data_IF_752605282749
#
_entry.id   IF_752605282749
#
_cell.length_a   1.000
_cell.length_b   1.000
_cell.length_c   1.000
_cell.angle_alpha   90.00
_cell.angle_beta   90.00
_cell.angle_gamma   90.00
#
_symmetry.space_group_name_H-M   'P 1'
#
loop_
_entity.id
_entity.type
_entity.pdbx_description
1 polymer ?
#
# COMPACT_ATOMS: atom_id res chain seq x y z
N UNK A 1 -44.27 -38.74 13.96
CA UNK A 1 -42.94 -37.46 14.57
C UNK A 1 -42.63 -36.45 13.55
N UNK A 2 -43.35 -35.60 13.84
CA UNK A 2 -42.98 -34.17 13.05
C UNK A 2 -41.27 -34.10 13.43
N UNK A 3 -40.54 -33.89 12.49
CA UNK A 3 -39.41 -33.08 12.58
C UNK A 3 -39.35 -31.87 12.82
N UNK A 4 -39.33 -30.95 13.73
CA UNK A 4 -39.16 -29.65 13.94
C UNK A 4 -37.24 -29.54 13.38
N UNK A 5 -37.24 -28.66 12.26
CA UNK A 5 -36.08 -28.54 11.54
C UNK A 5 -36.03 -27.12 12.53
N UNK A 6 -35.08 -27.00 13.16
CA UNK A 6 -34.60 -25.59 14.07
C UNK A 6 -34.05 -24.71 13.24
N UNK A 7 -34.63 -23.96 12.48
CA UNK A 7 -34.18 -22.75 11.49
C UNK A 7 -33.09 -21.92 12.86
N UNK A 8 -31.95 -22.22 12.25
CA UNK A 8 -30.33 -21.67 12.99
C UNK A 8 -30.56 -20.60 12.48
N UNK A 9 -30.71 -19.45 12.91
CA UNK A 9 -30.95 -18.31 12.07
C UNK A 9 -29.34 -17.82 12.30
N UNK A 10 -28.90 -17.53 10.88
CA UNK A 10 -27.24 -17.55 10.55
C UNK A 10 -27.66 -15.39 10.92
N UNK A 11 -26.96 -15.07 12.22
CA UNK A 11 -26.43 -14.08 12.03
C UNK A 11 -25.87 -13.04 10.55
N UNK A 12 -26.74 -12.38 10.24
CA UNK A 12 -26.02 -11.36 9.05
C UNK A 12 -25.46 -10.17 8.80
N UNK A 13 -25.46 -9.54 10.12
CA UNK A 13 -25.03 -8.22 10.68
C UNK A 13 -25.83 -7.15 11.35
N UNK A 14 -25.63 -5.85 11.21
CA UNK A 14 -24.22 -5.58 11.08
C UNK A 14 -23.13 -5.81 11.30
N UNK A 15 -21.97 -5.91 10.66
CA UNK A 15 -20.78 -6.37 11.34
C UNK A 15 -19.65 -4.86 11.35
N UNK A 16 -19.15 -5.26 12.47
CA UNK A 16 -18.15 -3.82 13.19
C UNK A 16 -16.54 -4.88 12.70
N UNK A 17 -16.02 -4.22 12.36
CA UNK A 17 -14.46 -4.65 12.12
C UNK A 17 -13.46 -3.86 12.06
N UNK A 18 -12.79 -3.80 13.46
CA UNK A 18 -11.48 -2.74 13.37
C UNK A 18 -10.18 -3.58 13.53
N UNK A 19 -9.14 -3.04 12.19
CA UNK A 19 -7.74 -3.51 11.85
C UNK A 19 -7.11 -2.76 13.22
N UNK A 20 -5.50 -3.64 13.19
CA UNK A 20 -4.98 -3.09 14.15
C UNK A 20 -4.30 -1.88 13.39
N UNK A 21 -3.86 -1.97 12.00
CA UNK A 21 -3.10 -0.98 11.38
C UNK A 21 -4.18 -0.79 10.11
N UNK A 22 -3.58 0.40 9.96
CA UNK A 22 -3.83 0.78 8.11
C UNK A 22 -3.89 -0.24 7.42
N UNK A 23 -2.73 -0.38 6.90
CA UNK A 23 -2.28 -1.84 5.75
C UNK A 23 -2.30 -2.80 6.92
N UNK A 24 -3.79 -3.76 6.96
CA UNK A 24 -3.66 -4.89 7.40
C UNK A 24 -4.69 -5.97 6.66
N UNK A 25 -4.58 -7.30 6.53
CA UNK A 25 -5.81 -8.00 6.39
C UNK A 25 -6.92 -7.38 7.10
N UNK A 26 -7.88 -8.01 6.33
CA UNK A 26 -9.36 -7.72 7.40
C UNK A 26 -9.91 -9.43 7.29
N UNK A 27 -10.78 -9.58 7.77
CA UNK A 27 -11.55 -10.74 8.08
C UNK A 27 -11.31 -11.99 6.83
N UNK A 28 -11.59 -11.25 5.75
CA UNK A 28 -12.16 -12.12 4.62
C UNK A 28 -10.85 -12.73 4.12
N UNK A 29 -9.90 -11.61 3.86
CA UNK A 29 -8.72 -11.66 3.85
C UNK A 29 -7.56 -12.82 4.25
N UNK A 30 -7.66 -13.06 5.97
CA UNK A 30 -7.53 -14.04 6.90
C UNK A 30 -8.22 -15.13 6.36
N UNK A 31 -9.48 -15.24 6.15
CA UNK A 31 -10.04 -16.40 5.47
C UNK A 31 -9.38 -17.13 4.75
N UNK A 32 -8.76 -16.70 3.47
CA UNK A 32 -8.37 -16.71 2.19
C UNK A 32 -6.89 -16.88 2.78
N UNK A 33 -6.05 -16.82 3.57
CA UNK A 33 -4.96 -16.99 3.64
C UNK A 33 -3.75 -16.04 2.88
N UNK A 34 -4.59 -15.12 2.83
CA UNK A 34 -3.65 -14.05 2.02
C UNK A 34 -3.14 -13.10 2.90
N UNK A 35 -1.93 -12.76 2.62
CA UNK A 35 -0.38 -12.47 3.51
C UNK A 35 -0.12 -11.16 2.34
N UNK A 36 0.02 -9.86 3.04
CA UNK A 36 0.58 -9.01 2.79
C UNK A 36 2.69 -9.19 2.54
N UNK A 37 3.28 -8.78 1.32
CA UNK A 37 4.49 -8.90 1.12
C UNK A 37 4.93 -7.63 1.26
N UNK A 38 4.68 -6.83 0.50
CA UNK A 38 5.14 -5.42 -0.04
C UNK A 38 3.49 -4.60 0.25
N UNK A 39 3.43 -3.27 0.83
CA UNK A 39 2.70 -2.19 0.04
C UNK A 39 2.81 -0.99 0.69
N UNK A 40 3.36 -0.45 -0.79
CA UNK A 40 4.53 1.24 -0.34
C UNK A 40 4.58 1.97 -1.66
N UNK A 41 4.26 2.85 -1.84
CA UNK A 41 4.47 3.88 -3.20
C UNK A 41 3.46 3.69 -4.12
N UNK A 42 2.41 3.30 -4.13
CA UNK A 42 1.43 2.61 -5.05
C UNK A 42 1.39 1.62 -5.51
N UNK A 43 2.58 0.81 -4.80
CA UNK A 43 2.41 -0.82 -5.09
C UNK A 43 2.22 -2.32 -4.24
N UNK A 44 2.14 -3.05 -4.72
CA UNK A 44 1.63 -3.62 -3.66
C UNK A 44 1.78 -4.96 -4.11
N UNK A 45 2.59 -5.97 -3.15
CA UNK A 45 2.99 -7.64 -3.98
C UNK A 45 2.30 -8.72 -2.77
N UNK A 46 0.97 -9.37 -2.58
CA UNK A 46 0.35 -9.98 -1.42
C UNK A 46 0.57 -11.54 -2.17
N UNK A 47 0.23 -12.42 -1.35
CA UNK A 47 0.39 -13.72 -1.74
C UNK A 47 -1.08 -14.60 -1.15
N UNK A 48 -1.10 -15.53 -1.95
CA UNK A 48 -2.44 -16.58 -1.25
C UNK A 48 -2.36 -18.09 -1.73
N UNK A 49 -2.27 -19.02 -0.75
CA UNK A 49 -1.73 -20.64 -1.24
C UNK A 49 -3.27 -20.60 -1.86
N UNK A 50 -3.01 -21.69 -2.59
CA UNK A 50 -3.75 -22.54 -3.04
C UNK A 50 -4.55 -23.80 -2.27
N UNK A 51 -5.47 -23.59 -1.51
CA UNK A 51 -6.07 -24.49 -0.72
C UNK A 51 -7.49 -25.38 -1.24
N UNK A 52 -7.61 -26.53 -0.97
CA UNK A 52 -8.92 -27.29 -1.17
C UNK A 52 -10.45 -26.15 -1.11
N UNK A 53 -10.60 -25.23 -0.58
CA UNK A 53 -11.87 -24.59 -0.11
C UNK A 53 -11.28 -23.54 -0.95
N UNK A 54 -10.54 -23.36 -2.08
CA UNK A 54 -10.77 -22.09 -2.64
C UNK A 54 -10.83 -22.99 -3.96
N UNK A 55 -11.00 -24.24 -4.01
CA UNK A 55 -11.40 -24.74 -5.53
C UNK A 55 -12.67 -24.62 -6.17
N UNK A 56 -12.71 -24.72 -7.63
CA UNK A 56 -14.16 -24.88 -8.31
C UNK A 56 -14.13 -26.53 -8.52
N UNK A 57 -15.21 -26.83 -8.99
CA UNK A 57 -15.79 -28.41 -9.37
C UNK A 57 -14.95 -29.09 -9.78
N UNK A 58 -13.86 -28.81 -10.62
CA UNK A 58 -13.05 -29.80 -10.99
C UNK A 58 -11.47 -29.61 -11.14
N UNK A 59 -11.21 -28.74 -9.27
CA UNK A 59 -10.42 -29.04 -8.42
C UNK A 59 -9.11 -27.72 -9.12
N UNK A 60 -9.63 -27.11 -9.68
CA UNK A 60 -8.83 -25.47 -10.16
C UNK A 60 -8.85 -24.36 -9.43
N UNK A 61 -8.36 -23.17 -8.75
CA UNK A 61 -8.61 -22.26 -8.17
C UNK A 61 -10.13 -21.65 -8.59
N UNK A 62 -10.77 -21.38 -7.91
CA UNK A 62 -11.97 -20.27 -8.20
C UNK A 62 -11.46 -19.39 -8.62
N UNK A 63 -11.81 -18.98 -10.05
CA UNK A 63 -11.54 -17.53 -10.05
C UNK A 63 -11.82 -16.42 -9.43
N UNK A 64 -13.25 -16.39 -8.74
CA UNK A 64 -13.07 -15.10 -7.56
C UNK A 64 -11.96 -15.62 -6.65
N UNK A 65 -11.26 -16.22 -6.52
CA UNK A 65 -10.40 -16.60 -5.17
C UNK A 65 -9.02 -15.95 -6.04
N UNK A 66 -8.91 -16.01 -7.31
CA UNK A 66 -7.55 -14.97 -7.79
C UNK A 66 -8.05 -13.63 -8.28
N UNK A 67 -9.09 -13.25 -8.51
CA UNK A 67 -10.12 -11.82 -8.58
C UNK A 67 -9.47 -11.25 -7.24
N UNK A 68 -9.86 -11.80 -5.91
CA UNK A 68 -9.91 -11.27 -4.72
C UNK A 68 -8.92 -10.84 -4.46
N UNK A 69 -7.39 -12.02 -4.65
CA UNK A 69 -6.54 -11.82 -4.31
C UNK A 69 -5.91 -10.68 -5.07
N UNK A 70 -5.86 -10.34 -6.43
CA UNK A 70 -5.63 -8.97 -7.37
C UNK A 70 -6.63 -7.59 -6.65
N UNK A 71 -7.80 -7.60 -6.97
CA UNK A 71 -8.41 -6.52 -6.06
C UNK A 71 -7.76 -6.06 -4.81
N UNK A 72 -7.70 -7.24 -4.20
CA UNK A 72 -6.88 -6.72 -2.61
C UNK A 72 -5.37 -6.29 -2.81
N UNK A 73 -4.84 -6.51 -3.72
CA UNK A 73 -3.29 -6.44 -4.15
C UNK A 73 -3.58 -5.14 -4.53
N UNK A 74 -4.41 -4.15 -5.59
CA UNK A 74 -4.73 -3.13 -5.79
C UNK A 74 -5.19 -2.44 -4.66
N UNK A 75 -6.09 -2.63 -3.95
CA UNK A 75 -6.67 -1.88 -2.65
C UNK A 75 -5.41 -1.57 -1.78
N UNK A 76 -4.46 -2.86 -1.30
CA UNK A 76 -3.29 -2.26 -0.63
C UNK A 76 -2.11 -1.50 -1.20
N UNK A 77 -2.25 -1.49 -2.60
CA UNK A 77 -1.13 -0.17 -2.93
C UNK A 77 -1.84 0.91 -3.38
N UNK A 78 -3.32 1.34 -3.15
CA UNK A 78 -3.83 2.40 -3.46
C UNK A 78 -3.94 2.88 -1.48
N UNK A 79 -3.70 2.17 -0.79
CA UNK A 79 -3.58 2.70 0.97
C UNK A 79 -2.18 2.81 1.17
N UNK A 80 -1.71 2.48 0.35
CA UNK A 80 -0.08 3.52 0.53
C UNK A 80 -0.08 4.81 -0.01
N UNK A 81 -1.14 4.83 -0.72
CA UNK A 81 -0.34 6.68 -1.18
C UNK A 81 -1.54 7.38 -0.77
N UNK A 82 -2.57 6.74 -0.19
CA UNK A 82 -3.80 7.68 0.62
C UNK A 82 -3.71 7.62 1.82
N UNK A 83 -4.00 9.15 2.75
CA UNK A 83 -4.04 9.22 3.71
C UNK A 83 -4.71 8.44 4.95
N UNK A 84 -3.89 7.50 5.94
CA UNK A 84 -4.57 6.46 6.75
C UNK A 84 -5.69 7.06 6.94
N UNK A 85 -7.23 5.88 7.36
CA UNK A 85 -8.43 5.47 7.50
C UNK A 85 -9.41 6.57 6.44
N UNK A 86 -8.72 7.07 4.81
CA UNK A 86 -8.97 7.42 3.93
C UNK A 86 -9.86 6.25 3.46
N UNK A 87 -11.59 6.79 3.18
CA UNK A 87 -12.96 5.91 2.67
C UNK A 87 -12.42 5.85 0.95
N UNK A 88 -12.65 5.04 0.55
CA UNK A 88 -12.32 4.70 -0.85
C UNK A 88 -13.26 2.79 -1.29
N UNK A 89 -13.43 2.78 -2.84
CA UNK A 89 -13.98 1.31 -2.76
C UNK A 89 -13.95 1.34 -4.33
N UNK A 90 -13.82 -0.45 -4.39
CA UNK A 90 -13.40 -0.84 -6.24
C UNK A 90 -15.35 -0.09 -6.78
N UNK A 91 -14.90 0.80 -7.52
CA UNK A 91 -16.78 1.10 -8.40
C UNK A 91 -16.33 -0.14 -9.74
N UNK A 92 -15.44 -0.33 -10.27
CA UNK A 92 -15.08 -1.31 -11.57
C UNK A 92 -14.39 -2.24 -11.65
N UNK A 93 -14.04 -3.08 -12.62
CA UNK A 93 -13.10 -4.10 -12.29
C UNK A 93 -12.86 -5.07 -13.40
N UNK A 94 -12.32 -5.23 -14.37
CA UNK A 94 -11.93 -6.39 -15.54
C UNK A 94 -10.59 -7.18 -15.09
N UNK A 95 -11.27 -8.54 -15.23
CA UNK A 95 -9.90 -10.18 -15.10
C UNK A 95 -9.63 -10.91 -16.30
N UNK A 96 -8.68 -10.65 -16.76
CA UNK A 96 -8.71 -11.70 -17.85
C UNK A 96 -7.72 -13.26 -17.04
N UNK A 97 -8.32 -14.47 -17.69
CA UNK A 97 -7.43 -15.48 -17.30
C UNK A 97 -6.67 -15.95 -17.99
N UNK A 98 -5.15 -16.39 -17.99
CA UNK A 98 -4.27 -16.27 -18.75
C UNK A 98 -4.33 -18.02 -18.90
N UNK A 99 -3.44 -18.74 -17.40
CA UNK A 99 -3.48 -20.43 -17.38
C UNK A 99 -4.54 -21.02 -16.01
N UNK A 100 -4.46 -21.92 -15.81
CA UNK A 100 -5.29 -22.83 -14.95
C UNK A 100 -4.19 -22.69 -13.39
N UNK A 101 -4.91 -22.73 -12.14
CA UNK A 101 -3.88 -23.18 -11.09
C UNK A 101 -4.45 -23.77 -10.19
N UNK A 102 -3.74 -25.12 -10.08
CA UNK A 102 -3.66 -26.35 -9.60
C UNK A 102 -3.53 -26.87 -8.58
N UNK A 103 -2.17 -25.82 -8.13
CA UNK A 103 -1.68 -25.96 -6.82
C UNK A 103 -0.72 -24.37 -6.03
N UNK A 104 0.34 -25.18 -5.43
CA UNK A 104 0.86 -23.87 -4.45
C UNK A 104 0.64 -22.48 -4.24
N UNK A 105 1.42 -21.62 -4.11
CA UNK A 105 1.08 -20.28 -3.72
C UNK A 105 1.01 -19.41 -4.87
N UNK A 106 -0.34 -18.77 -5.01
CA UNK A 106 -0.23 -17.19 -5.96
C UNK A 106 0.26 -16.35 -5.50
N UNK A 107 0.85 -15.26 -6.22
CA UNK A 107 1.66 -13.94 -6.17
C UNK A 107 0.68 -12.78 -6.64
N UNK A 108 -0.14 -11.86 -6.17
CA UNK A 108 0.20 -10.53 -7.00
C UNK A 108 0.51 -9.71 -6.95
N UNK A 109 1.10 -9.23 -8.04
CA UNK A 109 1.75 -8.17 -8.01
C UNK A 109 1.24 -6.41 -8.41
N UNK A 110 0.70 -5.51 -7.66
CA UNK A 110 -0.15 -4.91 -7.59
C UNK A 110 0.43 -3.19 -8.21
N UNK A 111 -0.11 -2.11 -9.09
CA UNK A 111 0.41 -0.66 -9.20
C UNK A 111 -1.05 0.13 -9.46
N UNK A 112 -0.83 0.92 -8.47
CA UNK A 112 -2.06 2.36 -8.63
C UNK A 112 -1.90 3.58 -9.54
N UNK A 113 -2.36 4.37 -9.65
CA UNK A 113 -2.31 5.32 -10.69
C UNK A 113 -3.35 6.64 -10.30
N UNK A 114 -3.03 8.04 -9.37
CA UNK A 114 -4.07 8.75 -9.36
C UNK A 114 -4.59 9.17 -10.64
N UNK A 115 -5.95 8.92 -10.66
CA UNK A 115 -6.47 10.04 -11.83
C UNK A 115 -7.10 11.31 -11.29
N UNK A 116 -7.71 12.14 -12.12
CA UNK A 116 -8.81 13.32 -11.81
C UNK A 116 -10.16 12.74 -10.91
N UNK A 117 -10.80 13.52 -10.74
CA UNK A 117 -11.74 13.44 -9.84
C UNK A 117 -11.90 12.43 -8.50
N UNK A 118 -11.11 12.53 -7.62
CA UNK A 118 -11.02 11.29 -7.00
C UNK A 118 -11.20 9.49 -7.39
N UNK A 119 -10.38 9.56 -8.47
CA UNK A 119 -10.44 8.40 -9.13
C UNK A 119 -9.05 7.67 -9.03
N UNK A 120 -8.44 7.01 -8.92
CA UNK A 120 -7.47 6.03 -8.88
C UNK A 120 -7.75 4.39 -9.96
N UNK A 121 -6.92 4.64 -10.59
CA UNK A 121 -6.59 2.89 -11.76
C UNK A 121 -5.90 2.43 -11.10
N UNK A 122 -5.81 1.45 -11.10
CA UNK A 122 -5.49 0.08 -10.30
C UNK A 122 -4.96 -1.07 -11.53
N UNK A 123 -3.43 -1.74 -11.77
CA UNK A 123 -3.66 -3.41 -12.36
C UNK A 123 -2.63 -3.87 -11.30
N UNK A 124 -3.19 -5.34 -11.51
CA UNK A 124 -2.45 -6.52 -10.92
C UNK A 124 -2.17 -7.33 -11.92
N UNK A 125 -0.95 -8.11 -11.78
CA UNK A 125 -0.85 -9.54 -12.32
C UNK A 125 -0.69 -10.46 -11.30
N UNK A 126 -1.33 -11.61 -11.38
CA UNK A 126 -1.10 -12.86 -10.83
C UNK A 126 -0.08 -13.69 -11.33
N UNK A 127 0.94 -14.46 -10.27
CA UNK A 127 1.81 -15.54 -10.88
C UNK A 127 1.55 -16.29 -9.88
N UNK A 128 1.53 -17.66 -10.92
CA UNK A 128 1.68 -19.22 -9.87
C UNK A 128 3.47 -19.23 -9.38
N UNK A 129 3.62 -20.49 -8.46
CA UNK A 129 4.80 -20.47 -7.93
C UNK A 129 5.90 -20.84 -9.13
N UNK A 130 6.08 -20.98 -10.50
CA UNK A 130 6.22 -21.01 -11.51
C UNK A 130 6.98 -19.92 -11.74
N UNK A 131 6.07 -18.99 -11.82
CA UNK A 131 6.29 -17.38 -11.97
C UNK A 131 5.65 -17.23 -13.89
N UNK A 132 4.66 -18.14 -13.97
CA UNK A 132 3.97 -18.05 -14.55
C UNK A 132 2.86 -17.57 -14.54
N UNK A 133 2.31 -15.82 -15.61
CA UNK A 133 1.06 -15.45 -15.04
C UNK A 133 -0.17 -16.02 -15.77
N UNK A 134 -0.99 -15.83 -14.52
CA UNK A 134 -2.08 -17.02 -14.28
C UNK A 134 -3.48 -15.89 -14.49
N UNK A 135 -3.64 -14.50 -14.27
CA UNK A 135 -4.28 -13.63 -14.42
C UNK A 135 -4.06 -12.12 -14.50
N UNK A 136 -4.67 -11.02 -15.48
CA UNK A 136 -4.33 -10.02 -15.42
C UNK A 136 -5.64 -9.40 -14.89
N UNK A 137 -5.38 -8.00 -14.33
CA UNK A 137 -5.92 -7.68 -13.70
C UNK A 137 -5.99 -6.03 -13.56
N UNK A 138 -7.34 -4.94 -14.06
CA UNK A 138 -7.77 -3.75 -13.99
C UNK A 138 -8.80 -3.15 -13.24
N UNK A 139 -8.86 -2.27 -12.50
CA UNK A 139 -9.74 -1.69 -11.67
C UNK A 139 -9.40 -0.33 -11.64
N UNK A 140 -10.79 0.40 -10.82
CA UNK A 140 -10.94 1.46 -10.65
C UNK A 140 -11.71 1.77 -9.55
N UNK A 141 -11.12 2.63 -8.37
CA UNK A 141 -11.35 3.39 -7.16
C UNK A 141 -11.87 4.26 -6.89
N UNK A 142 -13.04 4.64 -6.09
CA UNK A 142 -13.01 5.97 -5.95
C UNK A 142 -12.98 6.66 -4.33
N UNK A 143 -12.27 7.35 -4.30
CA UNK A 143 -12.07 8.23 -2.90
C UNK A 143 -13.29 8.92 -2.72
N UNK A 144 -13.72 8.78 -1.20
CA UNK A 144 -15.17 9.11 -0.40
C UNK A 144 -14.55 11.07 -0.70
N UNK A 145 -15.58 11.96 -0.75
CA UNK A 145 -15.38 13.73 -0.90
C UNK A 145 -14.45 14.16 0.50
N UNK A 146 -14.27 13.65 1.69
CA UNK A 146 -13.41 14.35 2.04
C UNK A 146 -12.06 13.61 2.39
N UNK A 147 -11.70 12.78 1.40
CA UNK A 147 -10.18 12.33 1.05
C UNK A 147 -9.99 13.48 0.20
N UNK A 148 -8.78 14.41 1.10
CA UNK A 148 -7.96 15.01 0.26
C UNK A 148 -6.40 14.83 0.45
N UNK A 149 -5.75 13.97 -0.61
CA UNK A 149 -4.66 13.90 -0.83
C UNK A 149 -3.85 15.13 -1.57
N UNK A 150 -4.06 16.09 -1.59
CA UNK A 150 -3.63 17.02 -1.98
C UNK A 150 -3.30 17.86 -0.72
N UNK A 151 -3.88 18.23 0.27
CA UNK A 151 -4.07 18.33 1.40
C UNK A 151 -2.64 18.43 2.33
N UNK A 152 -3.18 16.89 2.53
CA UNK A 152 -2.34 15.78 3.08
C UNK A 152 -1.28 15.77 2.60
N UNK A 153 -0.56 15.92 1.54
CA UNK A 153 0.76 16.05 1.21
C UNK A 153 1.49 17.40 1.11
N UNK A 154 0.46 18.44 0.85
CA UNK A 154 1.01 19.54 1.50
C UNK A 154 1.69 19.69 2.67
N UNK A 155 0.90 19.42 4.08
CA UNK A 155 0.87 19.17 4.69
C UNK A 155 1.72 18.30 5.64
N UNK A 156 1.86 17.23 4.63
CA UNK A 156 3.41 16.43 5.13
C UNK A 156 4.97 17.50 4.37
N UNK A 157 4.51 17.75 3.73
CA UNK A 157 5.98 18.83 2.73
C UNK A 157 6.16 19.85 3.89
N UNK A 158 4.97 20.71 4.18
CA UNK A 158 4.92 21.97 5.61
C UNK A 158 5.60 21.59 6.28
N UNK A 159 5.42 20.29 7.08
CA UNK A 159 6.22 19.69 8.21
C UNK A 159 7.23 19.38 8.31
N UNK A 160 7.90 18.64 7.29
CA UNK A 160 9.06 18.41 6.68
C UNK A 160 10.21 19.49 6.63
N UNK A 161 9.66 20.64 5.72
CA UNK A 161 10.32 21.70 5.61
C UNK A 161 10.47 22.61 6.93
N UNK A 162 9.31 22.44 7.78
CA UNK A 162 9.42 22.98 9.28
C UNK A 162 10.99 22.38 10.25
N UNK A 163 11.22 20.89 9.84
CA UNK A 163 11.75 20.44 10.66
C UNK A 163 12.77 20.45 10.43
N UNK A 164 13.41 20.62 9.18
CA UNK A 164 14.70 20.88 8.29
C UNK A 164 15.31 22.10 8.72
N UNK A 165 14.46 23.01 9.11
CA UNK A 165 14.95 24.35 9.22
C UNK A 165 15.31 24.51 10.78
N UNK A 166 14.29 23.87 11.60
CA UNK A 166 14.60 23.81 12.92
C UNK A 166 15.80 22.95 13.47
N UNK A 167 16.59 21.81 12.60
CA UNK A 167 17.53 20.98 12.86
C UNK A 167 18.62 21.71 12.04
N UNK A 168 18.68 22.51 11.29
CA UNK A 168 19.70 23.35 10.84
C UNK A 168 19.71 24.91 11.71
N UNK A 169 18.42 25.60 12.60
CA UNK A 169 18.46 26.42 13.28
C UNK A 169 19.56 26.12 14.87
N UNK A 170 19.16 25.02 14.88
CA UNK A 170 19.58 23.71 16.10
C UNK A 170 21.20 24.00 15.77
N UNK A 171 21.55 23.95 14.91
CA UNK A 171 23.26 23.66 14.28
C UNK A 171 23.81 24.96 14.41
N UNK A 172 22.78 25.78 14.04
CA UNK A 172 23.63 27.03 13.75
C UNK A 172 23.90 28.37 15.05
N UNK A 173 23.25 27.69 16.45
CA UNK A 173 23.10 27.97 17.73
C UNK A 173 24.41 27.46 18.20
N UNK A 174 24.68 26.05 18.25
CA UNK A 174 25.79 25.04 17.97
C UNK A 174 27.13 25.37 18.03
N UNK A 175 26.67 26.34 16.52
CA UNK A 175 27.95 26.64 15.98
C UNK A 175 29.14 27.77 16.39
N UNK A 176 30.14 27.24 17.09
CA UNK A 176 31.04 28.77 17.84
C UNK A 176 32.14 28.99 16.48
N UNK A 177 32.23 28.58 15.71
CA UNK A 177 33.23 28.78 13.98
C UNK A 177 33.04 30.42 13.87
N UNK A 178 31.68 30.75 13.74
CA UNK A 178 31.55 31.62 13.30
C UNK A 178 30.83 31.98 11.37
N UNK A 179 31.79 30.94 10.96
CA UNK A 179 31.22 30.17 9.45
C UNK A 179 29.77 29.53 9.04
N UNK A 180 28.74 28.94 9.95
CA UNK A 180 28.27 28.54 9.80
C UNK A 180 26.83 28.80 8.69
N UNK A 181 27.05 27.60 7.30
CA UNK A 181 26.59 27.77 6.30
C UNK A 181 25.38 26.43 6.21
N UNK A 182 24.09 27.04 6.17
CA UNK A 182 22.88 26.05 6.30
C UNK A 182 22.69 24.55 5.39
N UNK A 183 23.40 25.35 4.19
CA UNK A 183 23.23 23.79 3.19
C UNK A 183 24.92 23.03 3.26
N UNK A 184 25.83 23.71 3.42
CA UNK A 184 27.11 22.65 4.02
C UNK A 184 26.69 21.85 5.22
N UNK A 185 26.16 22.10 6.10
CA UNK A 185 26.00 21.16 7.17
C UNK A 185 24.37 20.09 6.94
N UNK A 186 23.67 20.85 5.89
CA UNK A 186 22.95 20.18 5.62
C UNK A 186 22.94 18.37 4.84
N UNK A 187 23.96 19.16 3.95
CA UNK A 187 24.63 17.68 3.07
C UNK A 187 25.65 17.26 4.38
N UNK A 188 26.67 17.45 5.09
CA UNK A 188 27.06 16.80 5.93
C UNK A 188 26.21 15.73 7.00
N UNK A 189 24.87 16.26 7.03
CA UNK A 189 23.94 15.66 7.95
C UNK A 189 23.32 14.39 7.13
N UNK A 190 22.90 15.10 5.92
CA UNK A 190 22.79 13.67 5.34
C UNK A 190 23.88 12.66 4.73
N UNK A 191 25.13 13.29 4.78
CA UNK A 191 25.89 12.12 4.51
C UNK A 191 26.23 11.06 5.61
N UNK A 192 25.96 11.86 6.97
CA UNK A 192 26.27 11.09 8.06
C UNK A 192 25.33 10.29 9.09
N UNK A 193 24.34 10.94 8.24
CA UNK A 193 22.69 10.66 9.35
C UNK A 193 21.72 10.82 8.29
N UNK A 194 21.62 10.05 6.79
CA UNK A 194 20.99 9.65 5.79
C UNK A 194 19.29 9.55 6.60
N UNK A 195 19.32 8.94 7.53
CA UNK A 195 17.99 9.08 8.20
C UNK A 195 17.22 9.80 9.02
N UNK A 196 17.90 10.74 9.24
CA UNK A 196 17.71 11.88 10.03
C UNK A 196 16.22 12.57 9.91
N UNK A 197 15.71 12.16 8.87
CA UNK A 197 14.28 12.94 8.07
C UNK A 197 13.12 11.23 7.62
N UNK A 198 13.67 10.13 8.19
CA UNK A 198 12.81 9.19 7.83
C UNK A 198 11.29 8.78 8.35
N UNK A 199 11.37 9.78 9.25
CA UNK A 199 9.99 9.99 9.52
C UNK A 199 8.48 10.87 8.54
N UNK A 200 9.37 11.52 7.73
CA UNK A 200 8.86 11.93 6.80
C UNK A 200 8.70 11.60 5.60
N UNK A 201 8.87 10.42 5.27
CA UNK A 201 8.49 9.59 4.31
C UNK A 201 7.94 8.32 4.17
N UNK A 202 7.33 7.50 3.26
CA UNK A 202 6.95 6.22 3.80
C UNK A 202 7.93 4.88 3.36
N UNK A 203 8.95 4.98 2.76
CA UNK A 203 10.09 4.23 2.74
C UNK A 203 11.39 4.66 3.88
N UNK A 204 12.02 3.91 4.71
CA UNK A 204 13.24 4.07 4.86
C UNK A 204 14.00 4.20 4.09
N UNK A 205 15.18 5.36 3.95
CA UNK A 205 16.42 5.61 3.34
C UNK A 205 17.11 4.31 3.10
N UNK A 206 17.30 3.64 3.90
CA UNK A 206 18.16 2.06 3.37
C UNK A 206 17.48 1.20 2.24
N UNK A 207 15.87 1.36 2.04
CA UNK A 207 15.02 0.42 1.33
C UNK A 207 14.98 1.33 -0.02
N UNK A 208 15.92 2.38 -0.12
CA UNK A 208 15.42 2.98 -1.12
C UNK A 208 16.83 2.58 -1.96
N UNK A 209 16.43 2.67 -3.58
CA UNK A 209 17.42 2.27 -4.79
C UNK A 209 17.91 3.64 -4.85
N UNK A 210 19.35 4.24 -5.97
CA UNK A 210 20.35 4.81 -5.69
C UNK A 210 19.53 6.28 -6.06
N UNK A 211 18.73 5.89 -7.04
CA UNK A 211 17.99 7.19 -7.61
C UNK A 211 16.97 7.53 -6.93
N UNK A 212 16.49 7.24 -6.14
CA UNK A 212 15.11 7.66 -4.68
C UNK A 212 16.03 8.28 -3.62
N UNK A 213 16.64 7.89 -3.09
CA UNK A 213 17.84 8.61 -2.48
C UNK A 213 17.98 9.82 -2.51
N UNK A 214 18.44 10.24 -4.36
CA UNK A 214 18.89 11.41 -4.75
C UNK A 214 18.08 11.88 -5.01
N UNK A 215 16.73 11.64 -5.17
CA UNK A 215 15.50 12.20 -5.40
C UNK A 215 15.59 12.80 -3.85
N UNK A 216 14.98 12.15 -3.22
CA UNK A 216 14.71 12.38 -1.79
C UNK A 216 15.72 13.70 -1.18
N UNK A 217 16.95 13.37 -0.97
CA UNK A 217 17.70 14.38 -0.56
C UNK A 217 18.02 15.45 -0.98
N UNK A 218 17.68 15.54 -3.24
CA UNK A 218 16.94 17.18 -3.43
C UNK A 218 15.71 17.55 -2.82
N UNK A 219 14.93 16.87 -2.58
CA UNK A 219 14.03 17.68 -1.89
C UNK A 219 13.64 17.91 -0.38
N UNK A 220 14.53 17.28 0.12
CA UNK A 220 15.21 17.66 1.59
C UNK A 220 15.71 19.05 1.88
N UNK A 221 16.95 19.21 0.58
CA UNK A 221 17.81 20.14 0.56
C UNK A 221 16.66 21.90 -0.07
N UNK A 222 15.69 21.69 -0.62
CA UNK A 222 14.75 22.83 -1.30
C UNK A 222 14.31 22.79 -0.52
N UNK A 223 14.98 22.90 1.08
CA UNK A 223 13.71 23.46 1.95
C UNK A 223 14.65 24.62 2.65
N UNK A 224 16.17 24.38 2.60
CA UNK A 224 17.11 25.72 3.20
C UNK A 224 17.36 26.79 1.98
#
# INVERSE_FOLDING_TARGET
MKNEIKKTTIFTGPHEVKLEEWISCAPFEKLLGIKIIEAQNGCAILTMPFVLQLAQGKGLAHGGAIVTLADTAVAMAVKSIVPPNSRFGTISLNSEFIAPVTKGVLTAKAKVKLLENRMIQGASTVFNEDNVEVMKFSSLFKLAKDVDIKKDKKEKKSSLMESVRKAASNAANEDTSGYFNAMSWLDLELEDNPNSFDSFFDIPWNELTDKEKETRAIEIRSFL
#
